data_IF_923489148034
#
_entry.id   IF_923489148034
#
_cell.length_a   1.000
_cell.length_b   1.000
_cell.length_c   1.000
_cell.angle_alpha   90.00
_cell.angle_beta   90.00
_cell.angle_gamma   90.00
#
_symmetry.space_group_name_H-M   'P 1'
#
loop_
_entity.id
_entity.type
_entity.pdbx_description
1 polymer ?
#
# COMPACT_ATOMS: atom_id res chain seq x y z
N UNK A 1 1.53 -19.03 -16.64
CA UNK A 1 2.40 -18.08 -17.62
C UNK A 1 3.06 -19.06 -17.72
N UNK A 2 3.72 -18.84 -18.81
CA UNK A 2 5.36 -19.98 -19.06
C UNK A 2 5.69 -19.14 -20.33
N UNK A 3 6.89 -17.68 -19.70
CA UNK A 3 7.69 -17.35 -20.61
C UNK A 3 8.83 -17.13 -20.26
N UNK A 4 9.82 -17.15 -20.88
CA UNK A 4 11.31 -17.23 -20.45
C UNK A 4 11.65 -15.65 -20.22
N UNK A 5 11.19 -14.78 -21.07
CA UNK A 5 11.26 -13.52 -20.66
C UNK A 5 10.98 -12.41 -19.47
N UNK A 6 9.46 -13.00 -19.12
CA UNK A 6 8.91 -13.12 -17.66
C UNK A 6 9.94 -13.55 -16.64
N UNK A 7 10.39 -14.97 -16.50
CA UNK A 7 11.21 -15.42 -15.71
C UNK A 7 12.73 -15.31 -15.63
N UNK A 8 12.94 -14.90 -16.16
CA UNK A 8 14.42 -14.24 -16.50
C UNK A 8 14.09 -12.72 -15.79
N UNK A 9 12.94 -11.89 -16.06
CA UNK A 9 13.20 -10.17 -15.43
C UNK A 9 12.60 -10.53 -13.80
N UNK A 10 12.06 -11.67 -13.71
CA UNK A 10 11.56 -12.42 -11.71
C UNK A 10 12.82 -12.93 -11.60
N UNK A 11 14.12 -13.35 -12.14
CA UNK A 11 15.17 -13.62 -11.41
C UNK A 11 16.02 -12.53 -11.56
N UNK A 12 15.99 -11.71 -12.20
CA UNK A 12 16.70 -10.10 -11.95
C UNK A 12 16.08 -9.49 -10.90
N UNK A 13 14.61 -9.43 -10.87
CA UNK A 13 14.02 -8.82 -9.30
C UNK A 13 14.75 -9.19 -8.31
N UNK A 14 14.64 -10.92 -7.82
CA UNK A 14 15.26 -11.28 -7.07
C UNK A 14 16.35 -11.19 -6.45
N UNK A 15 17.23 -11.16 -7.62
CA UNK A 15 19.07 -11.00 -7.34
C UNK A 15 19.27 -9.59 -7.03
N UNK A 16 18.24 -8.33 -7.47
CA UNK A 16 18.70 -7.31 -6.96
C UNK A 16 18.07 -6.73 -5.88
N UNK A 17 17.42 -6.99 -4.81
CA UNK A 17 16.46 -6.38 -4.12
C UNK A 17 16.98 -5.54 -3.11
N UNK A 18 18.29 -4.90 -3.08
CA UNK A 18 18.76 -4.48 -2.25
C UNK A 18 19.54 -2.79 -3.45
N UNK A 19 19.36 -3.00 -4.55
CA UNK A 19 19.47 -1.98 -5.51
C UNK A 19 18.60 -0.84 -6.46
N UNK A 20 18.07 -0.09 -5.35
CA UNK A 20 16.78 0.59 -6.49
C UNK A 20 16.49 1.05 -7.21
N UNK A 21 17.52 1.38 -7.85
CA UNK A 21 18.25 1.72 -9.43
C UNK A 21 17.72 -0.04 -10.75
N UNK A 22 18.20 -0.64 -9.79
CA UNK A 22 18.35 -1.85 -10.84
C UNK A 22 16.63 -2.73 -10.71
N UNK A 23 16.27 -2.44 -9.80
CA UNK A 23 14.59 -2.52 -9.30
C UNK A 23 13.63 -1.53 -10.17
N UNK A 24 13.89 -0.20 -10.33
CA UNK A 24 12.88 0.46 -11.26
C UNK A 24 13.43 0.07 -12.62
N UNK A 25 14.00 -0.19 -13.23
CA UNK A 25 14.62 -0.76 -14.32
C UNK A 25 13.55 -2.18 -15.08
N UNK A 26 13.86 -2.85 -14.03
CA UNK A 26 13.45 -4.50 -13.90
C UNK A 26 12.10 -4.61 -13.51
N UNK A 27 11.57 -3.71 -12.90
CA UNK A 27 10.11 -3.41 -12.65
C UNK A 27 9.21 -2.68 -13.79
N UNK A 28 9.85 -2.04 -14.01
CA UNK A 28 9.51 -1.21 -15.40
C UNK A 28 9.17 -2.44 -16.90
N UNK A 29 10.19 -3.10 -17.43
CA UNK A 29 10.48 -4.18 -18.22
C UNK A 29 9.09 -5.21 -17.77
N UNK A 30 9.06 -5.49 -16.79
CA UNK A 30 8.30 -6.78 -16.36
C UNK A 30 6.64 -6.40 -16.67
N UNK A 31 6.46 -4.63 -16.06
CA UNK A 31 5.27 -4.68 -16.61
C UNK A 31 4.63 -4.61 -17.80
N UNK A 32 5.51 -3.76 -18.56
CA UNK A 32 5.58 -3.73 -20.21
C UNK A 32 5.59 -5.17 -21.02
N UNK A 33 6.36 -6.37 -20.28
CA UNK A 33 6.05 -7.61 -20.88
C UNK A 33 5.15 -8.27 -20.52
N UNK A 34 4.37 -7.86 -19.11
CA UNK A 34 2.92 -8.75 -18.90
C UNK A 34 1.66 -7.44 -19.53
N UNK A 35 1.82 -6.32 -19.63
CA UNK A 35 0.55 -5.87 -20.42
C UNK A 35 0.55 -6.13 -21.93
N UNK A 36 1.98 -6.01 -22.93
CA UNK A 36 1.87 -6.63 -24.22
C UNK A 36 1.47 -7.98 -24.45
N UNK A 37 1.68 -8.76 -23.57
CA UNK A 37 1.44 -9.92 -23.59
C UNK A 37 -0.29 -10.43 -23.54
N UNK A 38 -1.07 -9.24 -22.88
CA UNK A 38 -2.53 -9.40 -22.55
C UNK A 38 -3.07 -10.66 -21.56
N UNK A 39 -2.38 -10.52 -20.73
CA UNK A 39 -2.87 -11.73 -19.39
C UNK A 39 -3.64 -11.19 -18.54
N UNK A 40 -4.22 -10.02 -18.69
CA UNK A 40 -5.06 -9.44 -17.71
C UNK A 40 -5.87 -8.37 -18.77
N UNK A 41 -6.77 -7.99 -18.32
CA UNK A 41 -7.75 -6.70 -18.91
C UNK A 41 -7.40 -5.98 -17.32
N UNK A 42 -6.83 -4.86 -17.48
CA UNK A 42 -6.89 -3.73 -16.15
C UNK A 42 -8.30 -2.91 -16.09
N UNK A 43 -8.51 -2.94 -15.05
CA UNK A 43 -9.47 -2.42 -14.80
C UNK A 43 -9.27 -1.39 -13.93
N UNK A 44 -10.29 -0.83 -12.34
CA UNK A 44 -10.25 0.21 -11.83
C UNK A 44 -9.42 0.15 -10.41
N UNK A 45 -8.73 1.00 -9.89
CA UNK A 45 -8.53 1.02 -8.33
C UNK A 45 -8.91 2.17 -7.35
N UNK A 46 -9.00 2.16 -6.36
CA UNK A 46 -8.69 3.40 -5.82
C UNK A 46 -7.93 3.99 -5.02
N UNK A 47 -6.99 5.01 -4.92
CA UNK A 47 -6.07 5.75 -4.63
C UNK A 47 -5.71 5.73 -3.49
N UNK A 48 -6.90 5.71 -2.57
CA UNK A 48 -7.18 6.38 -0.80
C UNK A 48 -8.01 5.36 -0.24
N UNK A 49 -7.53 5.33 0.96
CA UNK A 49 -8.33 3.92 1.87
C UNK A 49 -9.57 5.17 2.51
N UNK A 50 -10.64 4.60 2.60
CA UNK A 50 -11.74 5.21 2.66
C UNK A 50 -12.18 4.05 4.00
N UNK A 51 -11.77 4.97 5.25
CA UNK A 51 -12.21 4.92 6.81
C UNK A 51 -13.16 5.27 7.66
N UNK A 52 -14.15 4.33 8.32
CA UNK A 52 -15.04 5.30 9.34
C UNK A 52 -14.18 4.68 10.69
N UNK A 53 -13.90 5.59 11.69
CA UNK A 53 -13.47 5.40 13.22
C UNK A 53 -14.29 6.32 14.23
N UNK A 54 -14.20 6.15 15.69
CA UNK A 54 -14.35 6.57 16.21
C UNK A 54 -13.75 7.81 16.60
N UNK A 55 -14.22 9.20 17.34
CA UNK A 55 -13.20 10.03 17.41
C UNK A 55 -12.85 10.21 18.48
N UNK A 56 -12.16 8.81 19.05
CA UNK A 56 -11.16 8.65 20.26
C UNK A 56 -9.97 8.48 20.13
N UNK A 57 -9.27 8.15 18.63
CA UNK A 57 -7.91 7.87 17.93
C UNK A 57 -6.94 8.87 17.84
N UNK A 58 -6.01 9.07 18.36
CA UNK A 58 -5.08 9.95 17.63
C UNK A 58 -4.18 9.36 17.14
N UNK A 59 -3.49 10.13 16.19
CA UNK A 59 -2.62 9.52 14.91
C UNK A 59 -1.02 10.44 15.02
N UNK A 60 0.25 9.48 14.25
CA UNK A 60 1.29 10.20 14.05
C UNK A 60 1.19 11.06 12.79
N UNK A 61 1.91 12.61 12.85
CA UNK A 61 1.62 13.73 12.05
C UNK A 61 2.01 13.32 11.05
N UNK A 62 3.06 12.58 11.26
CA UNK A 62 3.96 11.63 9.64
C UNK A 62 3.36 10.15 9.53
N UNK A 63 2.35 10.07 8.85
CA UNK A 63 1.60 8.63 8.32
C UNK A 63 2.35 7.61 7.21
N UNK A 64 2.71 6.55 7.59
CA UNK A 64 3.37 5.46 6.53
C UNK A 64 3.09 5.65 5.28
N UNK A 65 4.02 5.76 4.47
CA UNK A 65 3.85 5.90 2.85
C UNK A 65 3.40 4.92 2.12
N UNK A 66 3.27 3.73 2.33
CA UNK A 66 2.44 2.80 1.59
C UNK A 66 1.58 1.77 2.34
N UNK A 67 1.06 2.30 3.57
CA UNK A 67 0.02 2.06 4.18
C UNK A 67 -1.11 2.81 5.09
N UNK A 68 -2.05 1.98 5.36
CA UNK A 68 -2.66 3.07 6.37
C UNK A 68 -2.14 3.04 7.96
N UNK A 69 -1.35 2.59 8.34
CA UNK A 69 -0.82 2.82 9.62
C UNK A 69 -1.91 3.07 11.14
N UNK A 70 -2.62 1.61 10.89
CA UNK A 70 -3.52 1.45 11.92
C UNK A 70 -2.84 1.25 13.56
N UNK A 71 -2.27 0.40 13.02
CA UNK A 71 -0.92 -0.15 14.09
C UNK A 71 -0.38 1.09 15.11
N UNK A 72 -0.51 2.28 14.27
CA UNK A 72 0.48 3.20 14.72
C UNK A 72 -0.55 4.68 15.48
N UNK A 73 -1.84 4.23 16.05
CA UNK A 73 -2.81 4.41 15.98
C UNK A 73 -2.92 4.53 17.56
N UNK A 74 -3.48 5.53 18.42
CA UNK A 74 -3.42 5.12 19.93
C UNK A 74 -4.64 6.09 20.48
N UNK A 75 -5.05 5.98 21.59
CA UNK A 75 -6.35 5.96 22.04
C UNK A 75 -5.93 7.46 22.72
N UNK A 76 -6.17 8.66 22.56
CA UNK A 76 -6.35 9.44 23.29
C UNK A 76 -7.46 9.86 24.54
N UNK A 77 -6.80 9.85 25.24
CA UNK A 77 -8.13 10.27 26.20
C UNK A 77 -8.58 11.11 26.88
N UNK A 78 -8.14 12.25 26.12
CA UNK A 78 -9.42 13.50 26.28
C UNK A 78 -10.28 13.15 24.78
N UNK A 79 -10.14 12.73 23.87
CA UNK A 79 -11.13 12.33 22.48
C UNK A 79 -11.67 11.43 23.04
N UNK A 80 -11.29 10.49 23.87
CA UNK A 80 -12.41 9.42 24.21
C UNK A 80 -13.12 10.09 24.92
N UNK A 81 -13.11 10.62 26.23
CA UNK A 81 -13.90 10.93 27.25
C UNK A 81 -14.83 12.05 26.60
N UNK A 82 -14.49 12.95 25.30
CA UNK A 82 -15.42 13.72 24.61
C UNK A 82 -16.58 12.90 23.68
N UNK A 83 -15.88 12.12 23.87
CA UNK A 83 -16.59 10.83 22.99
C UNK A 83 -17.96 10.20 23.84
N UNK A 84 -17.51 9.66 24.86
CA UNK A 84 -18.52 9.19 26.08
C UNK A 84 -19.49 10.53 26.30
N UNK A 85 -19.05 11.48 26.48
CA UNK A 85 -19.74 12.83 27.35
C UNK A 85 -21.13 13.04 25.51
N UNK A 86 -21.00 12.55 24.24
CA UNK A 86 -21.63 13.16 23.40
C UNK A 86 -22.62 11.85 23.74
N UNK A 87 -22.38 10.49 23.68
CA UNK A 87 -23.32 9.36 23.68
C UNK A 87 -24.40 9.53 24.90
N UNK A 88 -24.14 10.66 26.24
CA UNK A 88 -24.93 10.25 27.76
C UNK A 88 -26.13 11.62 27.30
N UNK A 89 -26.02 12.60 26.23
CA UNK A 89 -26.83 13.24 25.39
C UNK A 89 -28.00 12.77 24.58
#
# INVERSE_FOLDING_TARGET
>A
VQDEAVDRLIDGIVANQNNEQALLHYGRALDRVLTWNHYVIPQWHISRFRVAYWNKFSKPAVRPRYALGTDTWWIDKNKEKNLAKRKGE
#
